data_IF_710394188176
#
_entry.id   IF_710394188176
#
_cell.length_a   1.000
_cell.length_b   1.000
_cell.length_c   1.000
_cell.angle_alpha   90.00
_cell.angle_beta   90.00
_cell.angle_gamma   90.00
#
_symmetry.space_group_name_H-M   'P 1'
#
loop_
_entity.id
_entity.type
_entity.pdbx_description
1 polymer ?
#
# COMPACT_ATOMS: atom_id res chain seq x y z
N UNK A 1 7.61 -10.58 11.33
CA UNK A 1 7.06 -9.26 11.40
C UNK A 1 7.33 -8.36 10.71
N UNK A 2 7.00 -7.89 10.02
CA UNK A 2 7.73 -6.41 9.09
C UNK A 2 7.61 -4.51 9.83
N UNK A 3 8.20 -4.49 9.49
CA UNK A 3 8.41 -2.74 9.93
C UNK A 3 7.54 -2.10 9.42
N UNK A 4 6.74 -0.94 9.17
CA UNK A 4 5.61 0.20 8.79
C UNK A 4 5.81 1.47 9.37
N UNK A 5 5.04 2.25 8.48
CA UNK A 5 4.56 2.91 8.68
C UNK A 5 3.27 3.79 7.96
N UNK A 6 2.92 5.00 8.60
CA UNK A 6 1.41 5.07 7.88
C UNK A 6 1.25 6.43 7.97
N UNK A 7 0.29 6.86 7.19
CA UNK A 7 -0.16 8.54 6.90
C UNK A 7 -0.80 9.32 8.10
N UNK A 8 -2.56 8.33 7.97
CA UNK A 8 -2.97 8.69 8.59
C UNK A 8 -3.98 7.83 9.03
N UNK A 9 -4.42 8.46 10.70
CA UNK A 9 -5.95 7.45 11.37
C UNK A 9 -6.55 7.15 10.61
N UNK A 10 -7.33 6.51 10.55
CA UNK A 10 -8.60 5.80 9.85
C UNK A 10 -9.62 5.35 10.75
N UNK A 11 -10.68 6.23 11.06
CA UNK A 11 -11.76 5.67 12.39
C UNK A 11 -13.15 5.18 11.31
N UNK A 12 -13.30 3.97 11.51
CA UNK A 12 -14.49 3.18 10.46
C UNK A 12 -15.23 3.89 10.33
N UNK A 13 -16.83 3.98 9.96
CA UNK A 13 -18.04 4.80 10.39
C UNK A 13 -18.81 3.63 11.38
N UNK A 14 -18.40 2.38 11.52
CA UNK A 14 -18.95 2.56 13.76
C UNK A 14 -18.93 3.08 14.40
N UNK A 15 -17.46 3.97 14.45
CA UNK A 15 -17.23 4.81 15.60
C UNK A 15 -17.87 6.21 14.85
N UNK A 16 -18.64 6.51 15.92
CA UNK A 16 -19.77 7.59 15.94
C UNK A 16 -18.96 9.03 16.45
N UNK A 17 -18.32 8.97 17.60
CA UNK A 17 -17.32 9.75 18.29
C UNK A 17 -16.72 10.20 17.73
N UNK A 18 -16.91 10.68 16.78
CA UNK A 18 -15.38 11.28 16.20
C UNK A 18 -15.42 12.78 15.98
N UNK A 19 -14.30 13.44 15.68
CA UNK A 19 -14.33 14.78 16.00
C UNK A 19 -14.08 15.11 14.22
N UNK A 20 -14.25 16.90 14.02
CA UNK A 20 -14.91 17.04 12.68
C UNK A 20 -13.27 16.35 11.86
N UNK A 21 -12.03 16.81 12.58
CA UNK A 21 -10.63 16.96 11.39
C UNK A 21 -10.82 15.46 11.43
N UNK A 22 -11.20 14.14 12.39
CA UNK A 22 -11.04 12.58 12.31
C UNK A 22 -12.38 12.18 11.12
N UNK A 23 -13.38 12.81 10.70
CA UNK A 23 -14.00 12.65 9.82
C UNK A 23 -13.92 13.02 8.52
N UNK A 24 -13.10 14.06 8.43
CA UNK A 24 -12.79 14.74 7.25
C UNK A 24 -11.76 13.38 6.93
N UNK A 25 -10.90 13.03 7.41
CA UNK A 25 -9.84 12.54 6.84
C UNK A 25 -10.56 10.96 6.67
N UNK A 26 -11.64 10.58 7.24
CA UNK A 26 -12.09 9.62 6.74
C UNK A 26 -12.86 9.54 5.52
N UNK A 27 -13.10 10.66 5.50
CA UNK A 27 -13.29 11.47 3.86
C UNK A 27 -12.66 11.11 2.82
N UNK A 28 -11.18 11.96 3.30
CA UNK A 28 -10.44 11.75 2.23
C UNK A 28 -9.53 10.05 2.00
N UNK A 29 -10.05 9.22 2.74
CA UNK A 29 -9.33 7.79 3.12
C UNK A 29 -10.31 7.24 2.06
N UNK A 30 -11.97 7.74 2.25
CA UNK A 30 -13.14 7.17 1.46
C UNK A 30 -12.57 7.32 -0.23
N UNK A 31 -12.20 8.21 -0.47
CA UNK A 31 -12.43 8.97 -1.89
C UNK A 31 -10.89 8.03 -2.37
N UNK A 32 -10.03 8.28 -1.67
CA UNK A 32 -8.75 7.35 -2.18
C UNK A 32 -8.81 5.98 -2.85
N UNK A 33 -9.87 5.20 -1.59
CA UNK A 33 -10.25 4.04 -1.64
C UNK A 33 -11.37 3.77 -3.02
N UNK A 34 -12.00 4.24 -3.42
CA UNK A 34 -12.63 4.63 -4.43
C UNK A 34 -11.91 5.31 -6.09
N UNK A 35 -10.62 5.55 -5.54
CA UNK A 35 -9.91 5.80 -7.07
C UNK A 35 -9.83 7.11 -6.93
N UNK A 36 -10.20 8.23 -5.96
CA UNK A 36 -9.68 9.27 -6.30
C UNK A 36 -9.12 10.44 -5.06
N UNK A 37 -7.81 10.01 -4.99
CA UNK A 37 -6.91 10.92 -4.10
C UNK A 37 -6.63 12.05 -4.41
N UNK A 38 -6.74 12.78 -3.24
CA UNK A 38 -6.89 14.07 -3.03
C UNK A 38 -5.24 14.32 -3.01
N UNK A 39 -4.95 15.64 -3.80
CA UNK A 39 -3.29 16.24 -3.93
C UNK A 39 -3.05 16.68 -2.70
N UNK A 40 -3.61 16.77 -1.82
CA UNK A 40 -2.67 16.41 -0.19
C UNK A 40 -2.27 15.48 0.29
N UNK A 41 -3.34 14.33 0.13
CA UNK A 41 -3.25 12.74 0.21
C UNK A 41 -1.79 12.18 -0.69
N UNK A 42 -1.81 12.62 -2.05
CA UNK A 42 -0.61 12.27 -2.89
C UNK A 42 0.86 13.06 -2.52
N UNK A 43 0.49 13.89 -1.98
CA UNK A 43 1.46 14.91 -1.16
C UNK A 43 2.42 14.20 -0.12
N UNK A 44 1.61 13.69 0.63
CA UNK A 44 2.14 13.45 2.10
C UNK A 44 2.61 11.80 2.00
N UNK A 45 1.91 11.22 0.93
CA UNK A 45 2.38 9.75 0.34
C UNK A 45 4.00 9.84 -0.12
N UNK A 46 3.29 11.09 -1.44
CA UNK A 46 5.23 10.95 -1.78
C UNK A 46 6.14 11.46 -1.01
N UNK A 47 6.12 12.31 0.06
CA UNK A 47 7.01 13.02 0.93
C UNK A 47 7.16 11.79 2.15
N UNK A 48 6.67 10.78 2.28
CA UNK A 48 6.82 10.03 3.35
C UNK A 48 7.47 8.53 2.68
N UNK A 49 6.94 8.29 1.59
CA UNK A 49 8.00 7.64 0.36
C UNK A 49 9.20 7.84 0.44
N UNK A 50 9.51 9.37 0.02
CA UNK A 50 10.88 9.47 -0.30
C UNK A 50 11.74 9.56 1.01
N UNK A 51 11.23 9.67 2.20
CA UNK A 51 11.97 9.90 3.28
C UNK A 51 12.25 8.19 3.84
N UNK A 52 11.10 7.00 3.23
CA UNK A 52 11.37 5.91 3.80
C UNK A 52 12.46 5.23 2.54
N UNK A 53 12.31 5.71 1.68
CA UNK A 53 13.24 4.85 0.77
C UNK A 53 14.86 5.63 0.93
N UNK A 54 15.06 6.46 0.83
CA UNK A 54 16.20 6.99 1.66
C UNK A 54 16.52 6.50 2.80
N UNK A 55 15.86 6.24 3.98
CA UNK A 55 16.22 5.81 5.51
C UNK A 55 16.54 4.21 5.65
N UNK A 56 15.79 3.31 4.54
CA UNK A 56 15.86 2.14 4.78
C UNK A 56 16.50 1.85 3.37
N UNK A 57 17.15 2.45 2.52
CA UNK A 57 17.95 1.94 1.40
C UNK A 57 16.76 1.29 0.22
N UNK A 58 15.30 1.75 0.16
CA UNK A 58 14.69 0.50 -0.85
C UNK A 58 15.22 1.04 -2.24
N UNK A 59 15.41 -0.23 -2.72
CA UNK A 59 15.67 -0.27 -4.38
C UNK A 59 14.14 -0.65 -5.10
N UNK A 60 13.16 -0.59 -4.60
CA UNK A 60 11.99 -0.90 -5.44
C UNK A 60 10.92 -1.18 -4.65
N UNK A 61 9.96 0.01 -5.23
CA UNK A 61 8.05 0.44 -4.70
C UNK A 61 7.54 -0.52 -5.53
N UNK A 62 6.74 -1.36 -5.05
CA UNK A 62 5.50 -2.00 -5.02
C UNK A 62 4.29 -1.79 -4.14
N UNK A 63 2.98 -2.76 -4.79
CA UNK A 63 1.86 -2.22 -4.12
C UNK A 63 1.12 -3.06 -3.45
N UNK A 64 0.45 -3.23 -2.54
CA UNK A 64 -0.42 -4.71 -2.00
C UNK A 64 -1.65 -4.63 -2.31
N UNK A 65 -1.97 -5.73 -3.53
CA UNK A 65 -3.30 -5.41 -4.38
C UNK A 65 -4.77 -5.53 -3.44
N UNK A 66 -5.71 -5.25 -3.96
CA UNK A 66 -6.96 -5.34 -3.19
C UNK A 66 -7.35 -6.31 -3.39
N UNK A 67 -8.83 -6.35 -3.14
CA UNK A 67 -9.53 -7.28 -3.61
C UNK A 67 -10.03 -8.00 -4.62
N UNK A 68 -9.52 -6.67 -5.87
CA UNK A 68 -10.16 -6.91 -7.29
C UNK A 68 -8.53 -6.32 -8.26
N UNK A 69 -8.10 -7.07 -9.14
CA UNK A 69 -7.13 -6.30 -9.81
C UNK A 69 -7.65 -5.04 -10.46
N UNK A 70 -8.98 -4.89 -10.34
CA UNK A 70 -9.58 -3.32 -11.34
C UNK A 70 -9.49 -2.22 -9.73
N UNK A 71 -10.08 -2.89 -9.17
CA UNK A 71 -9.75 -1.94 -7.58
C UNK A 71 -8.07 -1.38 -7.15
N UNK A 72 -7.43 -2.25 -7.31
CA UNK A 72 -5.73 -1.97 -7.08
C UNK A 72 -5.06 -1.18 -8.29
N UNK A 73 -5.76 -1.27 -9.59
CA UNK A 73 -4.94 -0.25 -10.61
C UNK A 73 -5.78 1.16 -10.09
N UNK A 74 -7.34 1.25 -9.68
CA UNK A 74 -8.55 2.45 -9.51
C UNK A 74 -7.38 3.49 -8.25
N UNK A 75 -7.32 2.70 -7.35
CA UNK A 75 -6.68 3.36 -6.30
C UNK A 75 -4.80 3.80 -6.46
N UNK A 76 -3.91 2.93 -7.04
CA UNK A 76 -2.51 2.95 -7.25
C UNK A 76 -2.41 3.74 -8.35
N UNK A 77 -3.09 3.40 -9.40
CA UNK A 77 -2.29 4.00 -10.91
C UNK A 77 -1.90 5.33 -11.00
N UNK A 78 -2.51 6.15 -10.20
CA UNK A 78 -2.06 8.03 -10.68
C UNK A 78 -0.93 7.58 -9.62
N UNK A 79 -0.80 7.12 -7.75
CA UNK A 79 0.10 7.49 -7.20
C UNK A 79 1.28 6.52 -7.62
N UNK A 80 1.30 5.53 -8.48
CA UNK A 80 2.43 4.47 -9.01
C UNK A 80 3.03 5.83 -9.64
N UNK A 81 2.26 6.60 -10.74
CA UNK A 81 2.69 7.47 -12.00
C UNK A 81 4.02 8.88 -10.94
N UNK A 82 3.46 9.42 -10.36
CA UNK A 82 4.01 10.33 -9.48
C UNK A 82 5.05 10.11 -8.74
N UNK A 83 5.11 8.55 -7.86
CA UNK A 83 6.56 7.84 -6.90
C UNK A 83 7.14 7.64 -8.68
N UNK A 84 7.02 7.25 -9.35
CA UNK A 84 7.78 7.08 -10.70
C UNK A 84 8.80 8.10 -11.10
N UNK A 85 8.04 9.26 -10.55
CA UNK A 85 8.25 11.22 -11.41
C UNK A 85 9.49 11.36 -10.41
N UNK A 86 9.15 11.17 -8.78
CA UNK A 86 9.48 11.71 -7.74
C UNK A 86 10.71 10.88 -7.36
N UNK A 87 10.92 9.28 -6.69
CA UNK A 87 11.63 8.64 -6.42
C UNK A 87 12.54 8.24 -7.18
N UNK A 88 13.87 8.12 -6.15
CA UNK A 88 15.30 7.57 -6.91
C UNK A 88 15.21 6.03 -6.87
N UNK A 89 14.24 5.51 -7.14
CA UNK A 89 14.04 4.10 -7.42
C UNK A 89 13.29 3.54 -8.46
N UNK A 90 12.84 2.19 -8.83
CA UNK A 90 12.10 1.44 -9.14
C UNK A 90 10.67 1.74 -8.52
N UNK A 91 9.56 1.88 -9.23
CA UNK A 91 8.17 1.85 -9.21
C UNK A 91 7.53 0.73 -9.65
N UNK A 92 6.71 -0.53 -9.35
CA UNK A 92 6.63 -1.48 -10.38
C UNK A 92 5.12 -1.54 -9.71
N UNK A 93 3.64 -1.20 -10.25
CA UNK A 93 2.92 -1.34 -9.95
C UNK A 93 2.23 -2.81 -9.47
N UNK A 94 2.68 -3.66 -10.76
CA UNK A 94 2.37 -5.37 -10.37
C UNK A 94 3.53 -6.13 -10.51
N UNK A 95 4.51 -5.82 -9.42
CA UNK A 95 5.43 -6.76 -9.04
C UNK A 95 5.01 -7.52 -7.68
N UNK A 96 3.85 -7.12 -8.02
CA UNK A 96 2.54 -8.22 -6.65
C UNK A 96 1.52 -8.25 -7.18
N UNK A 97 0.59 -9.19 -7.77
CA UNK A 97 -0.95 -8.96 -8.38
C UNK A 97 -1.60 -10.35 -7.90
N UNK A 98 -2.89 -9.67 -8.03
CA UNK A 98 -3.61 -10.86 -7.97
C UNK A 98 -3.99 -11.92 -8.95
N UNK A 99 -3.69 -13.42 -9.36
CA UNK A 99 -3.68 -14.25 -10.08
C UNK A 99 -5.25 -14.11 -10.54
N UNK A 100 -6.19 -14.02 -9.15
CA UNK A 100 -7.67 -13.88 -10.06
C UNK A 100 -8.11 -12.66 -8.63
N UNK A 101 -9.35 -12.60 -8.87
CA UNK A 101 -9.67 -11.61 -8.10
C UNK A 101 -10.35 -12.32 -6.57
N UNK A 102 -10.37 -11.75 -5.45
CA UNK A 102 -10.71 -12.78 -4.20
C UNK A 102 -11.93 -13.26 -4.23
N UNK A 103 -12.11 -14.48 -3.18
CA UNK A 103 -13.30 -14.72 -3.14
C UNK A 103 -14.20 -13.97 -2.44
N UNK A 104 -15.51 -13.55 -2.73
CA UNK A 104 -16.58 -12.42 -2.06
C UNK A 104 -17.08 -13.18 -0.65
N UNK A 105 -16.79 -14.47 -0.48
CA UNK A 105 -17.11 -14.68 0.66
C UNK A 105 -16.45 -15.83 1.45
N UNK A 106 -15.04 -16.38 1.16
CA UNK A 106 -13.53 -16.84 1.74
C UNK A 106 -13.13 -15.46 2.03
N UNK A 107 -12.54 -14.49 1.41
CA UNK A 107 -11.84 -13.44 1.13
C UNK A 107 -10.50 -14.03 0.93
N UNK A 108 -10.14 -14.99 0.75
CA UNK A 108 -9.16 -16.07 -0.07
C UNK A 108 -8.36 -15.03 -1.00
N UNK A 109 -6.95 -14.45 -1.27
CA UNK A 109 -6.36 -13.57 -2.26
C UNK A 109 -5.19 -14.96 -2.39
N UNK A 110 -5.35 -14.71 -4.12
CA UNK A 110 -4.18 -15.60 -4.79
C UNK A 110 -3.07 -14.65 -5.34
N UNK A 111 -2.05 -14.77 -4.85
CA UNK A 111 -1.14 -13.49 -5.10
C UNK A 111 -0.10 -14.00 -6.04
N UNK A 112 0.50 -13.64 -7.39
CA UNK A 112 1.22 -13.92 -8.06
C UNK A 112 2.67 -12.87 -7.84
N UNK A 113 3.92 -13.50 -7.55
CA UNK A 113 5.14 -12.40 -7.93
C UNK A 113 6.16 -12.44 -9.53
N UNK A 114 6.49 -11.12 -9.58
CA UNK A 114 7.79 -11.11 -10.55
C UNK A 114 8.84 -11.20 -9.94
N UNK A 115 9.62 -12.32 -10.00
CA UNK A 115 10.26 -12.83 -9.24
C UNK A 115 11.85 -11.96 -9.64
N UNK A 116 11.84 -12.05 -11.14
CA UNK A 116 13.25 -11.72 -11.56
C UNK A 116 13.23 -9.78 -11.37
N UNK A 117 12.64 -9.34 -10.85
CA UNK A 117 12.08 -8.00 -10.62
C UNK A 117 12.20 -8.16 -9.27
N UNK A 118 12.23 -8.62 -8.18
CA UNK A 118 12.33 -8.39 -6.83
C UNK A 118 13.34 -8.89 -6.65
N UNK A 119 13.54 -10.01 -7.07
CA UNK A 119 15.13 -10.93 -6.28
C UNK A 119 16.12 -9.83 -5.94
N UNK A 120 16.35 -9.87 -4.91
CA UNK A 120 17.74 -9.23 -4.50
C UNK A 120 17.38 -7.86 -3.96
N UNK A 121 15.97 -7.53 -3.73
CA UNK A 121 15.63 -5.87 -3.94
C UNK A 121 15.16 -5.97 -2.23
N UNK A 122 15.73 -4.45 -2.05
CA UNK A 122 14.81 -4.02 -0.67
C UNK A 122 14.03 -3.56 -1.41
N UNK A 123 12.91 -4.29 -0.73
CA UNK A 123 11.23 -3.56 -0.99
C UNK A 123 10.32 -2.77 -0.40
N UNK A 124 9.99 -2.04 -0.47
CA UNK A 124 8.66 -0.84 -0.15
C UNK A 124 7.28 -1.38 -0.85
N UNK A 125 6.60 -1.62 0.02
CA UNK A 125 5.12 -2.22 -0.05
C UNK A 125 4.30 -1.21 0.29
N UNK A 126 3.59 -0.31 -0.68
CA UNK A 126 2.40 0.50 -0.13
C UNK A 126 1.17 0.02 -0.13
N UNK A 127 0.39 -0.28 0.72
CA UNK A 127 -0.84 -0.40 0.90
C UNK A 127 -2.11 0.31 1.31
N UNK A 128 -3.14 0.30 1.56
CA UNK A 128 -3.92 1.10 1.46
C UNK A 128 -4.40 1.34 2.87
N UNK A 129 -5.39 0.30 3.63
CA UNK A 129 -5.50 0.34 5.13
C UNK A 129 -4.96 -0.57 5.64
N UNK A 130 -4.08 -0.32 6.69
CA UNK A 130 -3.45 -1.15 7.88
C UNK A 130 -4.51 -1.44 9.01
N UNK A 131 -5.23 -2.70 9.02
CA UNK A 131 -5.69 -3.06 10.41
C UNK A 131 -5.15 -4.52 11.26
N UNK A 132 -4.80 -5.35 10.49
CA UNK A 132 -4.88 -6.45 11.27
C UNK A 132 -2.93 -7.06 11.14
N UNK A 133 -2.67 -5.94 9.84
CA UNK A 133 -1.29 -6.34 9.10
C UNK A 133 -0.96 -8.12 8.43
N UNK A 134 -2.42 -8.46 8.01
CA UNK A 134 -2.95 -9.36 7.55
C UNK A 134 -2.02 -9.24 5.71
N UNK A 135 -2.63 -8.38 5.38
CA UNK A 135 -2.25 -8.06 3.98
C UNK A 135 -0.74 -7.41 3.85
N UNK A 136 0.60 -6.98 5.06
CA UNK A 136 1.63 -7.01 4.66
C UNK A 136 2.35 -7.91 4.76
N UNK A 137 1.70 -9.27 5.90
CA UNK A 137 2.29 -10.37 5.89
C UNK A 137 2.60 -11.26 5.31
N UNK A 138 1.28 -11.46 4.29
CA UNK A 138 1.23 -12.10 3.26
C UNK A 138 2.13 -11.75 2.50
N UNK A 139 1.89 -10.50 1.42
CA UNK A 139 3.25 -10.08 0.67
C UNK A 139 4.13 -9.98 0.80
N UNK A 140 4.72 -9.68 1.83
CA UNK A 140 6.08 -9.63 2.64
C UNK A 140 6.76 -10.80 2.74
N UNK A 141 5.79 -11.90 2.93
CA UNK A 141 5.94 -13.26 2.85
C UNK A 141 6.23 -13.83 1.67
N UNK A 142 5.85 -13.39 0.66
CA UNK A 142 5.48 -13.65 -0.93
C UNK A 142 7.04 -13.11 -1.32
N UNK A 143 7.09 -12.36 -1.51
CA UNK A 143 8.16 -11.28 -1.58
C UNK A 143 9.83 -11.85 -1.37
N UNK A 144 9.81 -12.49 0.24
CA UNK A 144 10.97 -12.85 0.80
C UNK A 144 11.08 -14.11 0.28
N UNK A 145 9.95 -14.93 -0.05
CA UNK A 145 10.14 -16.12 -0.97
C UNK A 145 10.95 -16.10 -2.19
N UNK A 146 10.51 -14.80 -2.78
CA UNK A 146 10.70 -14.35 -4.04
C UNK A 146 12.36 -14.30 -4.10
N UNK A 147 12.87 -14.22 -2.93
CA UNK A 147 14.51 -13.57 -2.90
C UNK A 147 14.76 -12.10 -2.85
N UNK A 148 13.39 -11.35 -2.31
CA UNK A 148 13.35 -10.22 -1.69
C UNK A 148 14.67 -10.28 -0.77
N UNK A 149 15.40 -9.27 -0.31
CA UNK A 149 15.74 -9.06 1.08
C UNK A 149 15.51 -8.28 1.55
N UNK A 150 14.85 -7.32 1.84
CA UNK A 150 13.70 -7.03 2.90
C UNK A 150 12.54 -6.83 2.22
N UNK A 151 11.62 -5.86 3.77
CA UNK A 151 10.63 -5.47 3.39
C UNK A 151 10.46 -4.76 4.24
N UNK A 152 9.54 -2.96 3.80
CA UNK A 152 9.23 -2.46 4.55
C UNK A 152 7.95 -1.65 4.36
N UNK A 153 6.68 -1.68 5.10
CA UNK A 153 5.71 -0.90 4.66
C UNK A 153 5.03 0.09 4.49
N UNK A 154 4.07 0.86 3.93
CA UNK A 154 3.89 2.29 3.87
C UNK A 154 2.40 2.01 3.67
N UNK A 155 1.54 2.23 4.97
CA UNK A 155 0.03 2.38 4.79
C UNK A 155 -0.80 3.98 4.40
N UNK A 156 -1.49 3.81 3.81
CA UNK A 156 -2.31 5.16 3.47
C UNK A 156 -2.36 5.50 5.07
N UNK A 157 -3.39 4.60 5.18
CA UNK A 157 -3.76 4.83 6.77
C UNK A 157 -3.98 3.45 7.41
N UNK A 158 -4.09 3.48 8.73
CA UNK A 158 -4.60 2.45 9.85
C UNK A 158 -5.43 2.81 10.65
N UNK A 159 -6.24 2.05 10.72
CA UNK A 159 -7.74 1.56 11.59
C UNK A 159 -7.34 2.01 12.88
N UNK A 160 -8.27 2.26 13.52
CA UNK A 160 -8.37 2.90 14.53
C UNK A 160 -9.43 2.40 15.74
N UNK A 161 -9.19 1.54 16.26
CA UNK A 161 -10.58 0.99 16.89
C UNK A 161 -11.01 1.39 17.99
#
# INVERSE_FOLDING_TARGET
>A
MYRFDYIVDYYPESKLDVTEGQRLDRQMIQDFMFGDPSEELIRQIVSRAKTTVSDEAIDLVCFAPGTTGAKTLLRFDKISEVLAEELDCDVYINAVSLQFDSDPITHIRHYTCAKEIVKGKKMLVIGSVYTTGEALTEVGDLLIKNGAKSVYGLFVAKTIM
#
